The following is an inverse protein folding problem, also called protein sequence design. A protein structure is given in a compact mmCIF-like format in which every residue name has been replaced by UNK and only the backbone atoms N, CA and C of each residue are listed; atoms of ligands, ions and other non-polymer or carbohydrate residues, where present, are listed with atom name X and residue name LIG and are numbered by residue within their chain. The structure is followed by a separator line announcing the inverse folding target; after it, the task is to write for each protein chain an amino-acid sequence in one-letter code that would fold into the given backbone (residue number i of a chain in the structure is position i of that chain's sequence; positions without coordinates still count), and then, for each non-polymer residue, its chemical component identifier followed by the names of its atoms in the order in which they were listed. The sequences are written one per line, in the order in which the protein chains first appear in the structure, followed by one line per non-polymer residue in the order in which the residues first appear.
data_IF_697946149600
#
_entry.id   IF_697946149600
#
_cell.length_a   1.000
_cell.length_b   1.000
_cell.length_c   1.000
_cell.angle_alpha   90.00
_cell.angle_beta   90.00
_cell.angle_gamma   90.00
#
_symmetry.space_group_name_H-M   'P 1'
#
loop_
_entity.id
_entity.type
_entity.pdbx_description
1 polymer ?
#
# COMPACT_ATOMS: atom_id res chain seq x y z
N UNK A 1 18.43 -47.86 14.88
CA UNK A 1 19.32 -46.58 14.01
C UNK A 1 18.55 -46.34 12.65
N UNK A 2 18.60 -45.23 11.83
CA UNK A 2 18.08 -43.50 12.22
C UNK A 2 16.86 -43.31 11.50
N UNK A 3 15.88 -42.31 12.25
CA UNK A 3 14.86 -41.32 12.32
C UNK A 3 14.96 -40.61 12.34
N UNK A 4 16.15 -39.86 11.57
CA UNK A 4 16.33 -38.55 11.95
C UNK A 4 17.22 -37.90 11.01
N UNK A 5 17.30 -38.43 9.32
CA UNK A 5 16.88 -37.34 8.27
C UNK A 5 16.36 -37.54 7.22
N UNK A 6 15.68 -36.03 6.91
CA UNK A 6 14.77 -35.85 5.49
C UNK A 6 13.52 -35.39 5.84
N UNK A 7 13.03 -34.88 6.84
CA UNK A 7 11.93 -33.73 7.53
C UNK A 7 13.09 -32.29 7.55
N UNK A 8 13.44 -32.05 6.39
CA UNK A 8 14.09 -30.58 6.23
C UNK A 8 12.75 -30.01 5.80
N UNK A 9 12.00 -29.80 6.32
CA UNK A 9 10.57 -28.77 6.22
C UNK A 9 11.34 -27.19 6.51
N UNK A 10 12.28 -26.90 5.96
CA UNK A 10 12.84 -25.46 6.17
C UNK A 10 12.89 -25.03 4.87
N UNK A 11 12.42 -23.98 4.31
CA UNK A 11 11.67 -22.73 5.03
C UNK A 11 11.48 -21.29 3.91
N UNK A 12 10.38 -21.49 2.66
CA UNK A 12 10.48 -20.20 2.12
C UNK A 12 9.01 -20.67 1.25
N UNK A 13 8.41 -20.35 2.46
CA UNK A 13 6.46 -19.72 2.12
C UNK A 13 5.83 -19.08 2.96
N UNK A 14 6.68 -17.56 3.07
CA UNK A 14 6.67 -16.52 3.93
C UNK A 14 7.11 -15.54 2.80
N UNK A 15 6.40 -15.07 2.78
CA UNK A 15 6.09 -13.81 1.31
C UNK A 15 4.79 -13.35 0.50
N UNK A 16 4.16 -14.47 0.62
CA UNK A 16 2.57 -13.91 -0.06
C UNK A 16 1.51 -13.23 1.42
N UNK A 17 1.79 -12.20 1.72
CA UNK A 17 0.61 -11.60 2.44
C UNK A 17 0.02 -10.74 1.73
N UNK A 18 -1.09 -11.66 1.04
CA UNK A 18 -1.82 -11.22 0.18
C UNK A 18 -2.68 -10.82 1.57
N UNK A 19 -2.80 -9.66 1.95
CA UNK A 19 -3.85 -9.41 2.94
C UNK A 19 -5.12 -8.26 1.85
N UNK A 20 -5.96 -9.56 2.13
CA UNK A 20 -7.41 -9.07 1.65
C UNK A 20 -8.05 -7.42 1.03
N UNK A 21 -7.60 -7.78 -0.54
CA UNK A 21 -8.87 -7.09 -0.76
C UNK A 21 -10.08 -7.18 -0.80
N UNK A 22 -10.90 -7.58 0.12
CA UNK A 22 -12.22 -7.63 0.71
C UNK A 22 -13.05 -6.40 0.55
N UNK A 23 -13.23 -5.81 -0.39
CA UNK A 23 -14.41 -5.05 -0.43
C UNK A 23 -14.79 -4.41 -2.42
N UNK A 24 -13.92 -5.33 -2.87
CA UNK A 24 -14.36 -4.83 -4.31
C UNK A 24 -15.49 -5.35 -5.50
N UNK A 25 -16.38 -5.45 -4.58
CA UNK A 25 -17.91 -6.05 -5.21
C UNK A 25 -19.20 -5.69 -4.94
N UNK A 26 -18.97 -4.91 -3.93
CA UNK A 26 -20.01 -4.18 -3.60
C UNK A 26 -20.57 -2.65 -3.50
N UNK A 27 -19.59 -1.98 -4.09
CA UNK A 27 -19.91 -0.37 -4.19
C UNK A 27 -19.76 -0.05 -5.93
N UNK A 28 -20.73 0.17 -6.34
CA UNK A 28 -20.95 0.38 -7.89
C UNK A 28 -20.73 2.20 -7.49
N UNK A 29 -19.96 2.37 -8.77
CA UNK A 29 -19.53 3.73 -9.18
C UNK A 29 -17.95 4.20 -10.21
N UNK A 30 -18.48 3.75 -11.09
CA UNK A 30 -18.13 5.03 -12.02
C UNK A 30 -16.42 5.69 -13.08
N UNK A 31 -15.95 4.45 -12.51
CA UNK A 31 -14.61 4.71 -12.98
C UNK A 31 -13.32 3.45 -13.76
N UNK A 32 -13.92 3.07 -14.69
CA UNK A 32 -13.33 2.12 -15.34
C UNK A 32 -11.67 1.91 -15.46
N UNK A 33 -11.07 1.22 -15.59
CA UNK A 33 -9.35 0.79 -15.55
C UNK A 33 -8.88 2.34 -16.99
N UNK A 34 -8.35 2.89 -15.86
CA UNK A 34 -8.30 3.99 -16.21
C UNK A 34 -6.49 4.26 -15.79
N UNK A 35 -5.40 4.35 -16.88
CA UNK A 35 -3.74 5.15 -16.46
C UNK A 35 -3.96 5.89 -15.70
N UNK A 36 -3.36 6.15 -14.61
CA UNK A 36 -3.26 7.97 -14.33
C UNK A 36 -2.18 8.54 -14.79
N UNK A 37 -1.60 9.86 -15.80
CA UNK A 37 -0.23 10.25 -15.54
C UNK A 37 0.54 10.40 -14.02
N UNK A 38 1.11 10.21 -13.83
CA UNK A 38 1.90 10.99 -12.44
C UNK A 38 1.73 12.31 -11.92
N UNK A 39 1.82 13.43 -13.42
CA UNK A 39 1.21 14.63 -13.46
C UNK A 39 -0.34 14.79 -12.80
N UNK A 40 -1.25 13.93 -12.75
CA UNK A 40 -2.58 14.24 -12.79
C UNK A 40 -2.63 14.80 -11.11
N UNK A 41 -3.95 15.12 -10.83
CA UNK A 41 -4.21 15.57 -9.61
C UNK A 41 -4.44 14.54 -8.49
N UNK A 42 -5.05 13.72 -9.19
CA UNK A 42 -5.28 12.21 -8.53
C UNK A 42 -3.96 11.65 -8.09
N UNK A 43 -2.79 11.61 -8.64
CA UNK A 43 -1.41 10.69 -8.65
C UNK A 43 -0.92 11.64 -7.80
N UNK A 44 -1.19 13.46 -7.80
CA UNK A 44 -0.61 14.41 -6.95
C UNK A 44 -1.09 14.25 -5.30
N UNK A 45 -2.39 14.03 -4.87
CA UNK A 45 -3.06 14.03 -4.21
C UNK A 45 -2.70 12.81 -3.44
N UNK A 46 -2.47 11.97 -4.47
CA UNK A 46 -2.15 10.30 -3.40
C UNK A 46 -0.84 10.37 -3.29
N UNK A 47 -0.09 10.97 -3.89
CA UNK A 47 1.43 11.24 -3.37
C UNK A 47 1.44 11.91 -1.95
N UNK A 48 0.64 13.26 -2.08
CA UNK A 48 0.51 14.06 -0.59
C UNK A 48 -0.05 13.58 0.37
N UNK A 49 -0.85 12.39 0.52
CA UNK A 49 -1.20 11.32 1.61
C UNK A 49 0.07 10.59 1.72
N UNK A 50 0.27 10.09 0.88
CA UNK A 50 1.66 8.66 1.08
C UNK A 50 3.34 9.55 1.99
N UNK A 51 3.49 10.84 1.64
CA UNK A 51 4.16 11.66 2.39
C UNK A 51 3.69 12.47 3.66
N UNK A 52 2.24 12.46 4.04
CA UNK A 52 2.03 13.10 4.66
C UNK A 52 2.09 11.99 6.24
N UNK A 53 1.69 10.77 5.50
CA UNK A 53 1.94 9.70 6.60
C UNK A 53 3.24 8.76 6.72
N UNK A 54 4.60 9.17 5.74
CA UNK A 54 5.79 9.30 5.70
C UNK A 54 6.45 10.34 6.78
N UNK A 55 5.99 11.49 6.77
CA UNK A 55 6.46 12.60 7.60
C UNK A 55 6.28 12.71 9.04
N UNK A 56 4.92 12.15 9.25
CA UNK A 56 3.96 11.41 10.58
C UNK A 56 3.33 10.38 10.73
N UNK A 57 4.24 8.80 11.13
CA UNK A 57 3.22 7.97 10.96
C UNK A 57 2.19 8.16 12.11
N UNK A 58 2.07 8.59 13.10
CA UNK A 58 0.89 8.68 14.38
C UNK A 58 -0.33 9.46 13.35
N UNK A 59 -0.20 9.95 11.92
CA UNK A 59 -1.70 10.59 11.20
C UNK A 59 -1.89 9.59 10.56
N UNK A 60 -1.94 8.62 10.54
CA UNK A 60 -2.00 7.14 9.46
C UNK A 60 -3.42 6.31 9.44
N UNK A 61 -3.95 6.75 10.94
CA UNK A 61 -5.14 6.53 11.09
C UNK A 61 -6.49 7.80 10.73
N UNK A 62 -5.68 9.32 10.41
CA UNK A 62 -6.79 10.04 10.12
C UNK A 62 -7.00 10.19 8.72
N UNK A 63 -5.45 9.69 7.88
CA UNK A 63 -5.68 9.58 6.19
C UNK A 63 -6.41 8.25 5.76
N UNK A 64 -6.96 7.09 6.61
CA UNK A 64 -7.69 5.91 6.53
C UNK A 64 -9.00 6.55 5.70
N UNK A 65 -9.50 5.43 5.09
CA UNK A 65 -10.76 5.09 5.00
C UNK A 65 -12.04 5.01 6.16
N UNK A 66 -13.13 5.72 6.48
CA UNK A 66 -13.66 4.80 7.68
C UNK A 66 -14.18 3.67 7.26
N UNK A 67 -13.59 2.91 8.45
CA UNK A 67 -14.21 1.69 8.82
C UNK A 67 -12.88 0.76 8.70
N UNK A 68 -11.87 1.15 8.05
CA UNK A 68 -10.68 0.32 7.98
C UNK A 68 -10.38 -0.51 8.49
N UNK A 69 -10.01 -1.96 8.37
CA UNK A 69 -10.05 -2.93 9.18
C UNK A 69 -8.41 -2.73 9.86
N UNK A 70 -8.36 -3.23 11.52
CA UNK A 70 -7.06 -2.71 12.26
C UNK A 70 -5.97 -3.32 11.25
N UNK A 71 -6.15 -4.38 11.01
CA UNK A 71 -4.93 -5.08 10.41
C UNK A 71 -4.30 -4.54 9.35
N UNK A 72 -5.22 -3.82 8.32
CA UNK A 72 -5.00 -2.87 7.36
C UNK A 72 -4.06 -1.41 8.31
N UNK A 73 -4.77 -0.70 8.62
CA UNK A 73 -4.53 0.57 9.52
C UNK A 73 -3.12 -0.10 10.23
N UNK A 74 -2.54 -0.96 10.71
CA UNK A 74 -1.17 -1.48 11.11
C UNK A 74 -0.01 -1.96 10.02
N UNK A 75 -0.79 -2.10 8.64
CA UNK A 75 0.53 -2.64 7.73
C UNK A 75 0.61 -1.39 7.17
N UNK A 76 0.02 -0.28 7.07
CA UNK A 76 0.01 0.59 6.51
C UNK A 76 0.99 1.87 7.65
N UNK A 77 0.87 1.40 8.66
CA UNK A 77 1.60 2.48 9.72
C UNK A 77 3.50 1.58 9.94
N UNK A 78 3.11 0.57 9.70
CA UNK A 78 4.42 -0.26 9.85
C UNK A 78 4.92 0.27 8.10
N UNK A 79 4.06 0.71 7.47
CA UNK A 79 5.03 0.70 6.02
C UNK A 79 5.22 2.37 6.11
N UNK A 80 4.57 3.72 6.77
CA UNK A 80 4.77 4.81 7.10
C UNK A 80 6.25 4.52 7.71
N UNK A 81 6.35 4.30 8.93
CA UNK A 81 7.90 4.11 9.61
C UNK A 81 8.61 3.80 8.96
N UNK A 82 8.75 2.87 7.80
CA UNK A 82 9.48 2.55 7.20
C UNK A 82 9.90 3.50 5.74
N UNK A 83 8.83 4.24 5.40
CA UNK A 83 9.24 5.63 4.55
C UNK A 83 9.38 6.95 5.13
N UNK A 84 9.40 6.87 6.87
CA UNK A 84 9.87 8.14 7.21
C UNK A 84 11.47 7.82 7.59
N UNK A 85 12.01 6.39 7.67
CA UNK A 85 13.42 6.36 7.15
C UNK A 85 13.87 6.66 5.89
N UNK A 86 13.15 6.87 5.04
CA UNK A 86 13.50 6.78 3.26
C UNK A 86 13.87 7.89 2.77
N UNK A 87 15.46 8.10 2.21
CA UNK A 87 15.50 9.69 1.55
C UNK A 87 15.00 9.92 0.61
N UNK A 88 14.63 8.78 -0.17
CA UNK A 88 13.41 9.49 -0.98
C UNK A 88 12.25 8.53 -1.69
N UNK A 89 11.29 9.24 -1.71
CA UNK A 89 9.89 8.27 -1.69
C UNK A 89 9.90 8.48 -4.05
N UNK A 90 10.26 7.45 -4.57
CA UNK A 90 9.39 7.52 -5.78
C UNK A 90 8.28 7.22 -6.41
N UNK A 91 7.33 8.16 -6.96
CA UNK A 91 6.21 7.54 -8.03
C UNK A 91 6.40 6.58 -8.92
N UNK A 92 5.84 5.55 -9.16
CA UNK A 92 6.40 4.44 -10.34
C UNK A 92 5.01 4.52 -11.22
N UNK A 93 3.96 4.39 -10.44
CA UNK A 93 2.56 4.35 -11.23
C UNK A 93 0.95 5.09 -10.63
N UNK A 94 -0.11 4.92 -11.33
CA UNK A 94 -1.16 5.15 -10.87
C UNK A 94 -1.57 4.90 -11.80
N UNK A 95 -3.12 4.37 -11.21
CA UNK A 95 -4.64 3.63 -12.17
C UNK A 95 -5.40 3.70 -11.35
N UNK A 96 -6.59 4.17 -11.77
CA UNK A 96 -7.98 3.74 -11.54
C UNK A 96 -8.71 2.40 -11.65
N UNK A 97 -9.16 1.78 -10.62
CA UNK A 97 -9.80 0.49 -10.67
C UNK A 97 -10.88 0.02 -10.01
N UNK A 98 -12.12 0.37 -10.87
CA UNK A 98 -13.35 0.28 -10.14
C UNK A 98 -13.81 1.57 -9.45
N UNK A 99 -13.16 1.80 -8.47
CA UNK A 99 -13.51 2.44 -7.05
C UNK A 99 -12.74 2.87 -6.36
N UNK A 100 -11.34 2.54 -6.57
CA UNK A 100 -9.75 2.70 -5.89
C UNK A 100 -8.63 3.42 -7.17
N UNK A 101 -8.06 3.96 -6.04
CA UNK A 101 -6.87 4.17 -7.29
C UNK A 101 -5.63 3.50 -6.55
N UNK A 102 -4.80 2.83 -7.42
CA UNK A 102 -3.77 2.46 -7.15
C UNK A 102 -2.76 3.02 -7.24
N UNK A 103 -1.92 3.21 -6.82
CA UNK A 103 -0.66 4.10 -6.69
C UNK A 103 0.57 3.25 -6.44
N UNK A 104 1.74 2.93 -7.26
CA UNK A 104 2.72 2.14 -6.84
C UNK A 104 3.79 2.95 -6.60
N UNK A 105 4.79 3.11 -5.02
CA UNK A 105 5.73 3.65 -5.09
C UNK A 105 6.85 2.71 -4.36
N UNK A 106 8.28 3.41 -4.85
CA UNK A 106 9.32 2.79 -4.52
C UNK A 106 9.98 3.57 -3.73
N UNK A 107 11.14 2.86 -2.90
CA UNK A 107 12.33 3.68 -2.04
C UNK A 107 13.67 2.85 -1.95
N UNK A 108 14.64 3.80 -1.44
CA UNK A 108 15.62 2.95 -1.68
C UNK A 108 15.99 2.54 -0.32
N UNK A 109 16.76 1.39 -0.53
CA UNK A 109 16.92 0.37 1.13
C UNK A 109 18.46 0.35 1.06
N UNK A 110 19.10 0.70 2.59
CA UNK A 110 20.70 0.95 2.51
C UNK A 110 21.55 -0.61 2.00
N UNK A 111 20.44 -1.57 1.57
CA UNK A 111 20.94 -2.88 1.33
C UNK A 111 19.96 -3.40 0.55
N UNK A 112 20.51 -3.40 -1.13
CA UNK A 112 19.31 -4.51 -1.94
C UNK A 112 18.46 -3.69 -2.58
N UNK A 113 18.00 -3.79 -3.52
CA UNK A 113 16.42 -3.66 -4.46
C UNK A 113 15.78 -2.40 -3.17
N UNK A 114 15.20 -1.55 -3.92
CA UNK A 114 14.32 -0.18 -3.97
C UNK A 114 13.12 -1.41 -3.32
N UNK A 115 12.56 -1.13 -2.03
CA UNK A 115 11.74 -1.44 -1.30
C UNK A 115 10.11 -0.75 -2.16
N UNK A 116 9.36 -1.25 -3.00
CA UNK A 116 8.26 -1.41 -3.70
C UNK A 116 6.76 -2.05 -2.96
N UNK A 117 5.80 -0.44 -3.06
CA UNK A 117 4.90 -0.61 -2.15
C UNK A 117 3.70 0.00 -3.36
N UNK A 118 2.29 -0.74 -3.14
CA UNK A 118 1.10 -0.52 -3.85
C UNK A 118 0.03 0.27 -2.44
N UNK A 119 -0.45 1.17 -2.62
CA UNK A 119 -1.24 2.16 -1.83
C UNK A 119 -2.34 1.84 -2.60
N UNK A 120 -3.57 1.44 -1.80
CA UNK A 120 -4.88 1.56 -2.66
C UNK A 120 -5.79 2.93 -1.82
N UNK A 121 -5.60 3.65 -2.51
CA UNK A 121 -6.98 4.77 -1.93
C UNK A 121 -8.32 5.00 -2.86
N UNK A 122 -9.18 5.37 -2.13
CA UNK A 122 -10.64 5.64 -1.99
C UNK A 122 -11.00 7.34 -2.12
N UNK A 123 -11.47 7.74 -2.99
CA UNK A 123 -12.65 8.74 -2.61
C UNK A 123 -13.35 9.06 -1.66
N UNK A 124 -13.32 9.97 -0.64
CA UNK A 124 -14.41 9.71 0.59
C UNK A 124 -13.87 11.55 0.59
N UNK A 125 -15.17 11.82 1.07
CA UNK A 125 -15.91 13.18 1.04
C UNK A 125 -15.12 14.13 0.57
N UNK A 126 -14.28 13.51 -0.85
CA UNK A 126 -14.07 14.53 -2.05
C UNK A 126 -11.99 14.08 -2.00
N UNK A 127 -11.37 13.63 -1.13
CA UNK A 127 -10.23 13.66 -0.68
C UNK A 127 -9.96 11.83 -0.96
N UNK A 128 -8.54 11.34 -1.26
CA UNK A 128 -7.96 10.01 -1.13
C UNK A 128 -7.93 9.82 0.16
N UNK A 129 -8.32 8.25 0.39
CA UNK A 129 -7.72 8.36 1.80
C UNK A 129 -7.38 6.77 1.48
N UNK A 130 -6.39 5.96 2.36
CA UNK A 130 -5.75 5.00 1.78
C UNK A 130 -6.74 3.88 2.51
N UNK A 131 -7.32 2.58 2.02
CA UNK A 131 -7.69 1.44 2.16
C UNK A 131 -7.35 0.13 1.94
N UNK A 132 -6.13 0.55 1.72
CA UNK A 132 -5.36 -0.92 1.61
C UNK A 132 -4.00 -0.69 1.49
N UNK A 133 -3.10 -2.25 1.50
CA UNK A 133 -1.87 -2.10 1.17
C UNK A 133 -1.67 -3.10 0.51
N UNK A 134 -0.51 -3.16 -0.28
CA UNK A 134 0.19 -4.68 -0.99
C UNK A 134 1.67 -4.36 -0.87
N UNK A 135 2.15 -5.49 -0.20
CA UNK A 135 3.57 -5.49 0.46
C UNK A 135 4.79 -6.29 -0.73
#
# INVERSE_FOLDING_TARGET
MDRRRKHMVVGVLAGLAVVAVFWAVLGGGGRGLRHVSGESADAREAMEVIRAIAGDPTTVAAHMVAGAASGVQEMVAETAERLQEAESIRFEEAGWHGGYLRVRVSWPRPEGDPLTRTFFLKSEGGRLRISGLQL
#
